data_IF_212434579687
#
_entry.id   IF_212434579687
#
_cell.length_a   1.000
_cell.length_b   1.000
_cell.length_c   1.000
_cell.angle_alpha   90.00
_cell.angle_beta   90.00
_cell.angle_gamma   90.00
#
_symmetry.space_group_name_H-M   'P 1'
#
loop_
_entity.id
_entity.type
_entity.pdbx_description
1 polymer ?
#
# COMPACT_ATOMS: atom_id res chain seq x y z
N UNK A 1 28.83 2.92 -14.46
CA UNK A 1 27.94 1.88 -14.21
C UNK A 1 28.56 0.52 -13.85
N UNK A 2 28.48 0.03 -12.28
CA UNK A 2 29.41 -1.67 -12.23
C UNK A 2 28.84 -2.52 -12.57
N UNK A 3 29.27 -3.63 -13.10
CA UNK A 3 27.99 -4.74 -13.06
C UNK A 3 27.44 -5.38 -11.96
N UNK A 4 26.54 -5.62 -11.45
CA UNK A 4 25.47 -6.16 -10.69
C UNK A 4 26.52 -7.85 -9.74
N UNK A 5 26.39 -8.17 -8.96
CA UNK A 5 27.65 -9.11 -7.79
C UNK A 5 27.04 -10.25 -8.97
N UNK A 6 27.82 -10.97 -9.12
CA UNK A 6 27.93 -12.44 -9.94
C UNK A 6 27.61 -12.52 -11.75
N UNK A 7 27.76 -10.95 -12.10
CA UNK A 7 27.93 -11.24 -13.78
C UNK A 7 29.71 -10.74 -13.98
N UNK A 8 29.97 -11.68 -14.25
CA UNK A 8 31.43 -11.76 -14.53
C UNK A 8 31.46 -11.53 -16.67
N UNK A 9 31.96 -10.82 -16.93
CA UNK A 9 31.79 -10.19 -18.38
C UNK A 9 33.77 -10.17 -19.02
N UNK A 10 34.04 -11.14 -19.58
CA UNK A 10 35.45 -11.26 -20.42
C UNK A 10 35.05 -11.27 -21.51
N UNK A 11 34.07 -10.33 -22.33
CA UNK A 11 33.63 -10.29 -23.29
C UNK A 11 33.60 -9.00 -23.88
N UNK A 12 34.39 -7.93 -24.24
CA UNK A 12 33.61 -6.25 -24.44
C UNK A 12 32.90 -6.61 -25.75
N UNK A 13 32.16 -5.60 -25.68
CA UNK A 13 30.91 -5.72 -26.53
C UNK A 13 29.56 -6.73 -26.42
N UNK A 14 29.38 -7.29 -25.32
CA UNK A 14 28.14 -8.11 -24.75
C UNK A 14 27.69 -6.73 -23.89
N UNK A 15 26.12 -6.78 -23.95
CA UNK A 15 25.34 -6.39 -22.74
C UNK A 15 24.13 -7.69 -22.62
N UNK A 16 23.48 -6.96 -21.59
CA UNK A 16 22.37 -8.08 -20.71
C UNK A 16 20.82 -7.83 -21.40
N UNK A 17 20.52 -8.81 -21.65
CA UNK A 17 18.56 -8.87 -22.06
C UNK A 17 18.05 -8.86 -20.94
N UNK A 18 17.13 -7.89 -20.46
CA UNK A 18 16.30 -8.13 -19.52
C UNK A 18 14.90 -9.30 -19.99
N UNK A 19 14.92 -10.21 -19.50
CA UNK A 19 13.85 -11.19 -19.66
C UNK A 19 12.38 -11.08 -19.33
N UNK A 20 12.61 -9.99 -17.94
CA UNK A 20 11.70 -9.19 -17.09
C UNK A 20 11.84 -8.02 -17.04
N UNK A 21 11.21 -7.57 -16.65
CA UNK A 21 11.17 -5.79 -16.22
C UNK A 21 11.67 -5.91 -15.05
N UNK A 22 13.01 -4.53 -14.34
CA UNK A 22 13.56 -4.44 -13.00
C UNK A 22 12.35 -3.55 -12.37
N UNK A 23 12.78 -4.36 -11.03
CA UNK A 23 12.38 -3.30 -10.27
C UNK A 23 12.73 -1.17 -10.22
N UNK A 24 12.19 -0.05 -10.47
CA UNK A 24 12.69 0.99 -10.61
C UNK A 24 12.78 1.45 -12.00
N UNK A 25 11.98 0.64 -12.80
CA UNK A 25 12.35 1.40 -14.53
C UNK A 25 10.67 2.25 -14.36
N UNK A 26 11.03 3.18 -14.43
CA UNK A 26 9.66 4.28 -14.68
C UNK A 26 8.17 3.06 -16.03
N UNK A 27 8.98 2.76 -17.24
CA UNK A 27 7.76 1.62 -17.43
C UNK A 27 7.32 0.97 -16.66
N UNK A 28 8.45 0.15 -15.78
CA UNK A 28 7.45 -1.23 -15.40
C UNK A 28 6.37 -1.28 -14.29
N UNK A 29 6.61 -0.37 -13.40
CA UNK A 29 5.27 0.01 -12.58
C UNK A 29 3.85 0.31 -13.30
N UNK A 30 4.28 1.26 -14.18
CA UNK A 30 2.87 1.47 -15.87
C UNK A 30 2.66 0.23 -16.34
N UNK A 31 3.21 -0.65 -16.85
CA UNK A 31 2.70 -1.72 -17.48
C UNK A 31 2.33 -2.77 -16.20
N UNK A 32 2.67 -3.12 -15.10
CA UNK A 32 2.18 -3.57 -14.01
C UNK A 32 0.75 -3.25 -13.73
N UNK A 33 0.55 -1.85 -13.35
CA UNK A 33 -0.43 -1.36 -13.24
C UNK A 33 -2.19 -1.47 -14.05
N UNK A 34 -1.20 -1.10 -15.53
CA UNK A 34 -2.18 -1.92 -16.97
C UNK A 34 -2.77 -2.70 -16.84
N UNK A 35 -1.74 -3.53 -16.66
CA UNK A 35 -1.98 -5.48 -16.14
C UNK A 35 -3.35 -5.39 -15.11
N UNK A 36 -2.80 -5.29 -13.95
CA UNK A 36 -3.67 -4.71 -12.80
C UNK A 36 -5.19 -4.82 -13.39
N UNK A 37 -5.25 -3.33 -13.79
CA UNK A 37 -6.40 -2.73 -14.09
C UNK A 37 -7.10 -3.28 -15.08
N UNK A 38 -6.44 -3.73 -16.26
CA UNK A 38 -7.39 -4.82 -16.87
C UNK A 38 -7.50 -5.85 -16.20
N UNK A 39 -7.06 -6.91 -15.68
CA UNK A 39 -7.52 -7.83 -14.76
C UNK A 39 -9.04 -7.32 -14.05
N UNK A 40 -8.39 -6.46 -13.17
CA UNK A 40 -9.65 -5.79 -12.26
C UNK A 40 -11.23 -5.51 -13.06
N UNK A 41 -10.79 -4.76 -14.29
CA UNK A 41 -12.23 -4.70 -14.96
C UNK A 41 -12.58 -5.79 -15.94
N UNK A 42 -12.15 -6.75 -16.02
CA UNK A 42 -12.47 -7.62 -17.11
C UNK A 42 -13.21 -8.72 -15.09
N UNK A 43 -12.85 -8.79 -14.66
CA UNK A 43 -13.49 -9.19 -13.44
C UNK A 43 -14.73 -8.52 -12.52
N UNK A 44 -15.24 -7.71 -13.33
CA UNK A 44 -16.17 -6.95 -13.18
C UNK A 44 -16.01 -5.89 -11.75
N UNK A 45 -14.79 -5.24 -11.57
CA UNK A 45 -14.44 -3.79 -10.74
C UNK A 45 -14.57 -2.98 -11.99
N UNK A 46 -15.02 -1.72 -11.50
CA UNK A 46 -15.06 -0.46 -11.50
C UNK A 46 -14.15 0.54 -10.90
N UNK A 47 -13.10 0.94 -11.70
CA UNK A 47 -11.92 1.73 -11.29
C UNK A 47 -12.86 3.89 -10.66
N UNK A 48 -13.00 3.75 -9.82
CA UNK A 48 -12.98 4.99 -9.13
C UNK A 48 -12.54 6.31 -9.98
N UNK A 49 -13.70 7.34 -9.86
CA UNK A 49 -13.37 8.53 -10.94
C UNK A 49 -12.37 9.61 -10.02
N UNK A 50 -12.95 9.30 -8.86
CA UNK A 50 -12.12 10.35 -7.61
C UNK A 50 -10.61 9.58 -7.40
N UNK A 51 -10.87 8.30 -7.36
CA UNK A 51 -9.01 7.86 -7.38
C UNK A 51 -8.63 6.85 -8.10
N UNK A 52 -7.64 6.40 -8.84
CA UNK A 52 -7.57 5.88 -9.94
C UNK A 52 -7.19 4.77 -9.09
N UNK A 53 -6.37 4.90 -8.43
CA UNK A 53 -5.93 3.91 -7.22
C UNK A 53 -6.97 2.99 -7.00
N UNK A 54 -8.57 3.38 -6.50
CA UNK A 54 -9.39 2.73 -6.46
C UNK A 54 -10.35 1.83 -7.39
N UNK A 55 -10.62 0.62 -6.64
CA UNK A 55 -11.07 0.04 -7.44
C UNK A 55 -12.60 -0.82 -6.73
N UNK A 56 -14.12 -0.66 -7.11
CA UNK A 56 -15.40 -0.98 -6.46
C UNK A 56 -16.24 -1.82 -7.48
N UNK A 57 -16.33 -3.09 -6.85
CA UNK A 57 -17.42 -4.10 -7.46
C UNK A 57 -18.49 -4.28 -6.51
N UNK A 58 -19.58 -3.58 -6.83
CA UNK A 58 -20.77 -3.40 -6.34
C UNK A 58 -21.51 -4.65 -7.06
N UNK A 59 -22.45 -5.38 -5.24
CA UNK A 59 -23.44 -6.48 -5.77
C UNK A 59 -24.50 -5.82 -5.19
N UNK A 60 -25.75 -6.97 -4.78
CA UNK A 60 -27.28 -6.15 -4.37
C UNK A 60 -27.17 -5.87 -3.09
N UNK A 61 -26.17 -6.34 -2.46
CA UNK A 61 -26.05 -5.84 -0.89
C UNK A 61 -25.05 -6.34 -0.34
N UNK A 62 -23.88 -5.58 -1.41
CA UNK A 62 -22.18 -6.16 -0.65
C UNK A 62 -21.48 -5.03 -2.18
N UNK A 63 -20.34 -4.82 -1.23
CA UNK A 63 -19.59 -3.66 -2.06
C UNK A 63 -17.83 -4.55 -1.28
N UNK A 64 -17.45 -4.44 -2.39
CA UNK A 64 -15.89 -5.02 -2.45
C UNK A 64 -14.71 -3.59 -2.64
N UNK A 65 -14.38 -3.60 -1.99
CA UNK A 65 -13.10 -2.32 -2.26
C UNK A 65 -11.63 -2.51 -2.52
N UNK A 66 -11.07 -2.21 -3.61
CA UNK A 66 -9.34 -2.56 -3.57
C UNK A 66 -9.42 -1.48 -3.97
N UNK A 67 -8.05 -1.29 -3.14
CA UNK A 67 -7.19 0.11 -2.85
C UNK A 67 -5.67 -0.41 -4.18
N UNK A 68 -5.17 0.08 -4.21
CA UNK A 68 -3.46 -0.08 -5.29
C UNK A 68 -3.03 0.92 -4.75
N UNK A 69 -1.94 0.52 -3.82
CA UNK A 69 -0.69 1.27 -3.98
C UNK A 69 0.42 0.82 -3.97
N UNK A 70 1.24 0.85 -5.07
CA UNK A 70 2.44 0.66 -5.99
C UNK A 70 2.43 -0.63 -5.98
N UNK A 71 3.04 -1.72 -4.86
CA UNK A 71 2.83 -3.24 -5.11
C UNK A 71 2.27 -3.73 -3.84
N UNK A 72 1.43 -2.95 -2.81
CA UNK A 72 0.55 -2.92 -1.54
C UNK A 72 -0.73 -3.28 -1.95
N UNK A 73 -1.26 -3.89 -1.58
CA UNK A 73 -3.22 -3.98 -2.50
C UNK A 73 -3.72 -4.07 -1.46
N UNK A 74 -4.57 -3.11 -0.91
CA UNK A 74 -5.68 -3.26 0.34
C UNK A 74 -7.05 -3.79 -0.03
N UNK A 75 -7.42 -5.02 0.57
CA UNK A 75 -8.96 -5.47 0.33
C UNK A 75 -9.91 -4.69 1.28
N UNK A 76 -10.98 -4.45 0.89
CA UNK A 76 -12.35 -3.87 2.17
C UNK A 76 -13.50 -4.32 1.33
N UNK A 77 -13.95 -5.34 2.08
CA UNK A 77 -15.74 -5.70 2.09
C UNK A 77 -16.43 -5.42 2.45
N UNK A 78 -17.91 -6.33 2.71
CA UNK A 78 -18.60 -7.09 3.19
C UNK A 78 -18.81 -8.42 2.77
N UNK A 79 -18.48 -9.20 1.46
CA UNK A 79 -18.66 -10.04 0.79
C UNK A 79 -17.05 -10.75 1.14
N UNK A 80 -17.20 -11.46 2.12
CA UNK A 80 -16.14 -11.95 2.32
C UNK A 80 -15.79 -13.43 1.34
N UNK A 81 -16.99 -13.77 0.47
CA UNK A 81 -16.80 -14.71 -0.55
C UNK A 81 -16.04 -14.27 -1.94
N UNK A 82 -16.64 -13.11 -2.02
CA UNK A 82 -15.92 -12.32 -3.56
C UNK A 82 -14.23 -12.12 -2.39
N UNK A 83 -14.14 -11.35 -1.81
CA UNK A 83 -12.64 -11.13 -1.18
C UNK A 83 -11.89 -12.20 -1.72
N UNK A 84 -12.22 -13.70 -0.84
CA UNK A 84 -11.89 -14.87 -1.12
C UNK A 84 -11.15 -15.02 -2.64
N UNK A 85 -12.66 -14.78 -3.24
CA UNK A 85 -12.43 -15.26 -4.75
C UNK A 85 -10.94 -14.24 -5.14
N UNK A 86 -11.22 -12.82 -5.61
CA UNK A 86 -10.76 -12.48 -5.80
C UNK A 86 -8.91 -11.77 -5.33
N UNK A 87 -8.95 -12.67 -3.89
CA UNK A 87 -7.13 -13.19 -3.30
C UNK A 87 -6.68 -14.08 -4.29
N UNK A 88 -7.40 -15.27 -4.33
CA UNK A 88 -7.00 -16.39 -5.16
C UNK A 88 -6.70 -16.08 -6.15
N UNK A 89 -7.51 -15.24 -7.32
CA UNK A 89 -7.31 -14.90 -8.31
C UNK A 89 -6.08 -14.18 -8.67
N UNK A 90 -6.09 -13.06 -8.13
CA UNK A 90 -4.90 -12.36 -7.96
C UNK A 90 -3.63 -13.29 -7.83
N UNK A 91 -3.48 -14.09 -6.56
CA UNK A 91 -2.46 -15.04 -6.39
C UNK A 91 -2.37 -15.75 -7.31
N UNK A 92 -3.22 -16.33 -8.38
CA UNK A 92 -3.06 -17.27 -9.62
C UNK A 92 -2.62 -16.10 -10.89
N UNK A 93 -2.72 -15.16 -10.47
CA UNK A 93 -1.89 -14.10 -11.77
C UNK A 93 -0.77 -13.15 -11.22
N UNK A 94 -0.58 -12.84 -10.19
CA UNK A 94 0.43 -11.99 -10.27
C UNK A 94 1.34 -12.50 -8.94
N UNK A 95 0.93 -13.67 -8.42
CA UNK A 95 1.68 -14.65 -7.32
C UNK A 95 1.52 -13.28 -6.30
N UNK A 96 0.88 -12.83 -5.68
CA UNK A 96 0.89 -11.88 -4.79
C UNK A 96 0.70 -12.59 -3.41
N UNK A 97 1.22 -12.05 -2.27
CA UNK A 97 1.36 -12.64 -1.43
C UNK A 97 0.09 -11.79 0.28
N UNK A 98 -0.78 -12.93 0.30
CA UNK A 98 -1.42 -12.81 1.30
C UNK A 98 -1.15 -12.84 2.94
N UNK A 99 -0.93 -11.94 3.58
CA UNK A 99 -0.60 -11.13 4.74
C UNK A 99 -1.80 -10.97 6.10
N UNK A 100 -3.07 -11.77 5.66
CA UNK A 100 -4.10 -11.50 5.97
C UNK A 100 -4.84 -10.35 6.50
N UNK A 101 -4.95 -10.41 7.74
CA UNK A 101 -5.83 -9.10 8.44
C UNK A 101 -4.59 -7.77 8.40
N UNK A 102 -5.02 -6.71 7.26
CA UNK A 102 -4.48 -5.11 8.02
C UNK A 102 -4.12 -4.66 9.48
N UNK A 103 -2.58 -5.43 9.12
CA UNK A 103 -2.12 -4.61 10.50
C UNK A 103 -0.79 -3.44 10.04
N UNK A 104 -0.16 -3.17 9.44
CA UNK A 104 0.29 -2.47 8.69
C UNK A 104 0.26 -2.14 7.33
N UNK A 105 0.26 -0.50 6.89
CA UNK A 105 0.12 -0.31 5.54
C UNK A 105 0.50 1.07 5.70
N UNK A 106 1.60 1.26 4.43
CA UNK A 106 2.51 2.43 4.24
C UNK A 106 2.68 3.69 5.74
N UNK A 107 3.50 2.44 6.67
CA UNK A 107 3.87 3.07 7.86
C UNK A 107 2.58 3.32 9.29
N UNK A 108 1.05 2.97 8.44
CA UNK A 108 0.15 3.27 9.28
C UNK A 108 0.23 1.97 10.43
N UNK A 109 -0.37 2.00 11.21
CA UNK A 109 -0.97 0.62 12.31
C UNK A 109 -2.36 0.77 12.40
N UNK A 110 -2.56 -0.66 12.03
CA UNK A 110 -4.10 -0.63 11.46
C UNK A 110 -4.71 -1.30 12.92
N UNK A 111 -5.34 -0.91 14.33
CA UNK A 111 -5.88 -1.75 15.08
C UNK A 111 -7.47 -2.00 14.90
N UNK A 112 -8.22 -3.05 15.16
CA UNK A 112 -9.43 -2.98 15.14
C UNK A 112 -9.96 -3.80 16.36
N UNK A 113 -11.04 -2.95 16.73
CA UNK A 113 -11.83 -3.57 18.03
C UNK A 113 -13.08 -3.51 17.88
N UNK A 114 -13.98 -4.15 18.46
CA UNK A 114 -15.78 -3.90 18.72
C UNK A 114 -16.20 -2.60 18.88
N UNK A 115 -15.19 -1.68 19.35
CA UNK A 115 -15.63 -0.13 19.01
C UNK A 115 -15.83 0.51 17.82
N UNK A 116 -14.89 -0.23 16.88
CA UNK A 116 -14.26 0.50 15.56
C UNK A 116 -12.16 0.09 15.21
N UNK A 117 -12.23 1.18 14.16
CA UNK A 117 -11.43 0.94 13.43
C UNK A 117 -10.49 1.91 14.10
N UNK A 118 -9.04 2.12 14.84
CA UNK A 118 -7.79 2.77 14.97
C UNK A 118 -7.07 2.99 14.00
N UNK A 119 -6.61 3.98 13.58
CA UNK A 119 -5.19 4.11 12.84
C UNK A 119 -4.20 4.83 13.59
N UNK A 120 -3.01 4.52 13.83
CA UNK A 120 -1.80 5.69 14.15
C UNK A 120 -0.68 5.56 13.70
N UNK A 121 0.02 6.25 13.77
CA UNK A 121 1.50 5.83 13.19
C UNK A 121 2.79 6.18 14.24
N UNK A 122 2.26 5.07 15.40
CA UNK A 122 3.28 5.33 16.78
C UNK A 122 4.70 5.19 16.33
N UNK A 123 4.72 3.79 15.60
CA UNK A 123 5.80 3.07 15.45
C UNK A 123 6.94 4.14 14.33
N UNK A 124 6.13 4.72 13.47
CA UNK A 124 7.04 6.07 12.72
C UNK A 124 7.22 7.02 13.76
N UNK A 125 7.04 7.47 14.99
CA UNK A 125 6.73 8.53 15.79
C UNK A 125 7.86 8.46 16.53
N UNK A 126 7.68 6.87 16.78
CA UNK A 126 9.11 5.95 17.48
C UNK A 126 10.47 6.03 16.94
N UNK A 127 10.72 5.92 15.56
CA UNK A 127 11.58 5.63 14.77
C UNK A 127 12.09 7.05 14.54
N UNK A 128 11.69 7.85 14.70
CA UNK A 128 11.93 9.02 14.06
C UNK A 128 13.13 9.51 15.34
N UNK A 129 12.08 9.31 16.48
CA UNK A 129 12.92 10.11 18.01
C UNK A 129 14.29 8.98 18.22
N UNK A 130 14.06 7.77 17.67
CA UNK A 130 15.34 7.11 18.05
C UNK A 130 16.71 7.36 16.91
N UNK A 131 16.08 7.79 15.51
CA UNK A 131 17.38 8.34 14.65
C UNK A 131 17.39 9.54 15.02
N UNK A 132 16.64 10.50 15.94
CA UNK A 132 17.13 11.60 16.13
C UNK A 132 18.05 11.53 17.81
N UNK A 133 18.60 10.38 18.50
CA UNK A 133 18.64 10.41 19.44
C UNK A 133 17.99 11.19 20.86
N UNK A 134 16.65 11.35 20.31
CA UNK A 134 15.73 11.92 21.29
C UNK A 134 15.03 10.55 22.00
N UNK A 135 15.24 9.81 21.61
CA UNK A 135 14.53 8.50 22.79
C UNK A 135 14.74 8.74 24.34
N UNK A 136 13.85 8.98 25.55
CA UNK A 136 14.07 9.36 26.36
C UNK A 136 14.37 10.77 26.88
N UNK A 137 14.62 11.84 26.07
CA UNK A 137 14.58 13.16 26.31
C UNK A 137 12.88 13.31 27.35
N UNK A 138 13.62 13.92 28.41
CA UNK A 138 11.91 14.69 29.07
C UNK A 138 12.31 16.13 28.06
N UNK A 139 10.45 16.40 27.41
CA UNK A 139 10.23 17.40 27.21
C UNK A 139 10.28 18.24 28.71
N UNK A 140 11.25 19.34 28.45
CA UNK A 140 10.65 20.41 29.21
C UNK A 140 9.87 21.14 29.21
N UNK A 141 9.34 21.48 30.46
CA UNK A 141 7.43 21.02 30.18
C UNK A 141 7.31 22.54 29.26
N UNK A 142 6.50 22.25 28.18
CA UNK A 142 6.11 23.58 27.42
C UNK A 142 5.08 24.62 27.62
N UNK A 143 5.17 25.76 27.81
CA UNK A 143 4.81 26.57 28.16
C UNK A 143 3.25 26.83 28.48
N UNK A 144 2.66 26.69 29.35
CA UNK A 144 1.09 25.79 29.29
C UNK A 144 0.06 26.43 29.49
N UNK A 145 -0.56 26.94 28.18
CA UNK A 145 -1.93 27.23 28.16
C UNK A 145 -2.09 26.48 26.66
N UNK A 146 -2.57 25.40 26.08
CA UNK A 146 -2.91 24.72 25.04
C UNK A 146 -4.70 25.61 24.73
N UNK A 147 -4.77 26.52 24.69
CA UNK A 147 -6.36 27.34 24.35
C UNK A 147 -7.05 26.69 23.33
N UNK A 148 -8.12 25.54 22.93
CA UNK A 148 -8.88 25.19 22.09
C UNK A 148 -9.32 26.35 22.10
N UNK A 149 -10.29 27.37 20.89
CA UNK A 149 -10.98 28.32 20.34
C UNK A 149 -11.64 27.91 19.26
N UNK A 150 -13.03 27.36 19.49
CA UNK A 150 -13.65 27.08 18.77
C UNK A 150 -14.39 28.24 18.12
N UNK A 151 -14.10 28.56 16.52
CA UNK A 151 -14.71 29.97 15.78
C UNK A 151 -16.32 29.24 15.40
N UNK A 152 -17.59 29.34 16.02
CA UNK A 152 -18.92 29.46 15.64
C UNK A 152 -19.09 30.36 14.53
N UNK A 153 -18.92 30.38 13.10
CA UNK A 153 -19.31 31.08 12.47
C UNK A 153 -20.56 30.47 11.59
N UNK A 154 -21.79 31.47 12.15
CA UNK A 154 -23.24 32.06 11.66
C UNK A 154 -23.21 31.85 10.30
#
# INVERSE_FOLDING_TARGET
MTLPPRIYHNQPHKVCKLQRSLYGLKQASRQWYARLSSFLTSHGYKQCSADYSLFLKHGFNSLTALLVYVDDIVLVGNDIVEISNITRLLDLTFKIKDLGNLRFFLGFEVARSSAGINICQRKYAIDILSDSDMLGYKCNDPPRSLHLVESHYN
#
